data_IF_006401558987
#
_entry.id   IF_006401558987
#
_cell.length_a   1.000
_cell.length_b   1.000
_cell.length_c   1.000
_cell.angle_alpha   90.00
_cell.angle_beta   90.00
_cell.angle_gamma   90.00
#
_symmetry.space_group_name_H-M   'P 1'
#
loop_
_entity.id
_entity.type
_entity.pdbx_description
1 polymer ?
#
# COMPACT_ATOMS: atom_id res chain seq x y z
N UNK A 1 20.95 -9.73 -27.29
CA UNK A 1 20.39 -9.94 -26.28
C UNK A 1 19.14 -9.57 -26.04
N UNK A 2 17.79 -10.89 -25.76
CA UNK A 2 16.35 -10.24 -26.06
C UNK A 2 16.43 -9.59 -24.58
N UNK A 3 15.72 -8.34 -24.59
CA UNK A 3 15.62 -7.72 -23.15
C UNK A 3 14.78 -8.21 -22.89
N UNK A 4 14.87 -9.22 -21.87
CA UNK A 4 13.80 -9.79 -20.68
C UNK A 4 12.46 -8.37 -20.56
N UNK A 5 11.66 -8.64 -20.29
CA UNK A 5 10.60 -7.70 -20.07
C UNK A 5 10.58 -7.81 -18.38
N UNK A 6 10.70 -6.09 -17.87
CA UNK A 6 10.06 -6.53 -16.82
C UNK A 6 8.88 -7.18 -16.20
N UNK A 7 8.92 -8.34 -15.10
CA UNK A 7 7.44 -8.73 -14.33
C UNK A 7 6.56 -7.50 -14.51
N UNK A 8 5.44 -8.38 -14.56
CA UNK A 8 4.01 -7.32 -15.09
C UNK A 8 3.35 -7.26 -13.10
N UNK A 9 2.84 -6.47 -12.68
CA UNK A 9 2.02 -6.77 -11.61
C UNK A 9 0.62 -6.03 -12.03
N UNK A 10 -0.41 -6.66 -11.11
CA UNK A 10 -1.30 -5.99 -11.05
C UNK A 10 -1.75 -5.32 -9.62
N UNK A 11 -1.93 -4.14 -9.68
CA UNK A 11 -2.65 -3.41 -7.95
C UNK A 11 -4.13 -3.17 -8.70
N UNK A 12 -5.32 -3.77 -7.63
CA UNK A 12 -5.68 -2.93 -7.48
C UNK A 12 -6.43 -2.32 -5.81
N UNK A 13 -6.51 -0.96 -6.05
CA UNK A 13 -6.81 -0.20 -4.61
C UNK A 13 -7.56 0.88 -5.19
N UNK A 14 -7.81 2.34 -3.93
CA UNK A 14 -8.04 3.04 -4.17
C UNK A 14 -7.09 4.33 -5.04
N UNK A 15 -7.49 5.20 -5.92
CA UNK A 15 -6.85 6.18 -6.29
C UNK A 15 -6.60 7.57 -5.59
N UNK A 16 -5.02 7.60 -5.05
CA UNK A 16 -4.71 8.78 -3.71
C UNK A 16 -4.45 9.80 -5.31
N UNK A 17 -4.55 11.11 -5.24
CA UNK A 17 -4.30 12.16 -6.35
C UNK A 17 -2.69 12.64 -5.72
N UNK A 18 -2.40 11.99 -4.37
CA UNK A 18 -1.18 12.89 -3.71
C UNK A 18 -0.56 11.84 -4.25
N UNK A 19 -0.46 10.86 -4.22
CA UNK A 19 0.48 9.47 -4.28
C UNK A 19 1.11 8.74 -3.36
N UNK A 20 0.93 9.17 -2.06
CA UNK A 20 1.84 9.28 -0.96
C UNK A 20 0.79 7.63 -0.60
N UNK A 21 -0.55 7.06 -1.13
CA UNK A 21 -0.87 5.20 -0.84
C UNK A 21 -1.64 4.97 -2.34
N UNK A 22 -2.03 4.08 -2.07
CA UNK A 22 -3.19 3.76 -3.04
C UNK A 22 -2.73 3.09 -4.39
N UNK A 23 -3.15 2.78 -5.03
CA UNK A 23 -2.55 3.03 -6.56
C UNK A 23 -1.30 3.10 -7.22
N UNK A 24 -1.63 4.68 -6.67
CA UNK A 24 0.05 5.53 -7.18
C UNK A 24 0.99 5.56 -6.74
N UNK A 25 0.58 4.90 -5.22
CA UNK A 25 2.27 4.50 -4.06
C UNK A 25 2.25 2.79 -4.63
N UNK A 26 1.32 2.30 -5.24
CA UNK A 26 1.64 0.81 -5.64
C UNK A 26 2.58 0.65 -7.07
N UNK A 27 2.33 1.64 -8.19
CA UNK A 27 2.80 1.68 -9.21
C UNK A 27 4.54 2.34 -9.22
N UNK A 28 4.54 3.25 -8.35
CA UNK A 28 5.81 4.23 -7.82
C UNK A 28 6.52 2.97 -7.43
N UNK A 29 6.36 1.76 -6.01
CA UNK A 29 7.19 0.87 -5.97
C UNK A 29 7.57 -0.03 -6.74
N UNK A 30 6.62 -0.82 -7.54
CA UNK A 30 6.87 -1.74 -8.79
C UNK A 30 7.57 -1.33 -9.62
N UNK A 31 7.61 0.07 -9.66
CA UNK A 31 8.55 0.65 -10.78
C UNK A 31 9.85 1.07 -10.45
N UNK A 32 10.23 1.50 -9.07
CA UNK A 32 11.49 1.65 -8.29
C UNK A 32 11.95 0.01 -8.37
N UNK A 33 11.05 -1.51 -7.71
CA UNK A 33 11.28 -2.57 -7.85
C UNK A 33 11.57 -3.19 -8.96
N UNK A 34 12.14 -2.75 -10.31
CA UNK A 34 12.13 -3.85 -11.23
C UNK A 34 10.98 -4.30 -12.26
N UNK A 35 9.49 -3.55 -11.49
CA UNK A 35 8.81 -4.19 -12.05
C UNK A 35 8.05 -3.08 -13.09
N UNK A 36 6.48 -3.60 -14.24
CA UNK A 36 5.59 -2.98 -14.57
C UNK A 36 4.74 -2.66 -14.54
N UNK A 37 4.36 -1.79 -13.34
CA UNK A 37 2.94 -1.91 -13.02
C UNK A 37 1.28 -1.57 -13.58
N UNK A 38 0.60 -2.57 -13.51
CA UNK A 38 -0.90 -1.75 -14.43
C UNK A 38 -1.58 -1.65 -13.11
N UNK A 39 -2.92 -1.51 -13.56
CA UNK A 39 -3.76 -1.32 -12.10
C UNK A 39 -5.19 -1.24 -12.62
N UNK A 40 -6.10 -1.62 -11.69
CA UNK A 40 -7.61 -1.29 -11.63
C UNK A 40 -8.26 -0.42 -10.47
N UNK A 41 -9.11 0.80 -10.74
CA UNK A 41 -9.43 1.46 -9.55
C UNK A 41 -10.21 0.55 -9.01
N UNK A 42 -10.45 0.39 -7.49
CA UNK A 42 -11.46 0.09 -6.80
C UNK A 42 -12.70 1.50 -6.07
N UNK A 43 -11.92 2.91 -6.34
CA UNK A 43 -12.67 3.95 -6.64
C UNK A 43 -11.36 4.78 -6.74
N UNK A 44 -11.66 6.20 -5.84
CA UNK A 44 -10.86 7.57 -6.30
C UNK A 44 -10.95 8.49 -4.96
N UNK A 45 -10.30 9.18 -4.29
CA UNK A 45 -10.51 10.23 -3.12
C UNK A 45 -10.24 11.37 -3.66
N UNK A 46 -11.06 12.41 -2.97
CA UNK A 46 -10.35 14.14 -3.27
C UNK A 46 -9.58 14.24 -2.16
N UNK A 47 -8.07 14.03 -2.17
CA UNK A 47 -7.35 14.26 -0.78
C UNK A 47 -6.15 15.16 -0.96
N UNK A 48 -5.66 15.92 0.41
CA UNK A 48 -4.33 16.47 0.14
C UNK A 48 -3.16 15.79 0.81
N UNK A 49 -1.85 16.44 1.10
CA UNK A 49 -1.77 15.80 2.22
C UNK A 49 -1.39 16.08 3.22
N UNK A 50 -2.49 16.50 3.62
CA UNK A 50 -2.94 16.67 5.58
C UNK A 50 -4.15 15.58 5.67
N UNK A 51 -4.92 15.58 4.56
CA UNK A 51 -6.16 14.79 4.99
C UNK A 51 -6.82 14.14 3.41
N UNK A 52 -8.15 13.36 3.46
CA UNK A 52 -8.74 12.86 3.04
C UNK A 52 -10.03 13.78 3.02
N UNK A 53 -10.87 14.31 2.27
CA UNK A 53 -12.29 14.75 2.54
C UNK A 53 -13.49 14.27 1.73
N UNK A 54 -12.81 13.53 1.24
CA UNK A 54 -13.95 12.51 0.27
C UNK A 54 -13.16 11.75 -0.21
N UNK A 55 -14.39 10.21 -0.64
CA UNK A 55 -14.08 9.00 -1.42
C UNK A 55 -15.06 8.66 -2.27
N UNK A 56 -14.64 8.53 -3.70
CA UNK A 56 -15.92 7.58 -4.71
C UNK A 56 -15.65 6.46 -4.94
N UNK A 57 -16.50 5.32 -5.48
CA UNK A 57 -16.27 4.20 -5.55
C UNK A 57 -16.73 3.74 -6.92
N UNK A 58 -15.74 3.11 -7.30
CA UNK A 58 -15.99 2.60 -8.66
C UNK A 58 -16.79 1.35 -8.53
N UNK A 59 -17.67 1.08 -9.80
CA UNK A 59 -18.86 0.25 -10.09
C UNK A 59 -18.07 -1.03 -10.33
N UNK A 60 -18.49 -1.75 -9.35
CA UNK A 60 -17.84 -3.64 -9.35
C UNK A 60 -17.95 -3.94 -10.73
N UNK A 61 -18.54 -4.32 -11.61
CA UNK A 61 -18.79 -4.15 -13.21
C UNK A 61 -17.51 -3.69 -14.30
N UNK A 62 -17.33 -2.02 -13.32
CA UNK A 62 -16.39 -1.83 -14.29
C UNK A 62 -15.09 -2.23 -13.55
N UNK A 63 -14.83 -2.67 -12.00
CA UNK A 63 -13.60 -3.38 -11.80
C UNK A 63 -13.32 -4.83 -12.71
N UNK A 64 -13.78 -5.44 -12.95
CA UNK A 64 -14.38 -6.78 -14.30
C UNK A 64 -13.60 -6.50 -14.52
N UNK A 65 -14.61 -5.13 -15.48
CA UNK A 65 -13.85 -5.08 -16.96
C UNK A 65 -12.77 -4.69 -17.38
N UNK A 66 -12.30 -3.67 -16.52
CA UNK A 66 -10.93 -3.50 -16.00
C UNK A 66 -9.70 -4.57 -16.49
N UNK A 67 -10.35 -5.50 -15.42
CA UNK A 67 -9.28 -6.38 -14.80
C UNK A 67 -9.10 -7.51 -15.96
N UNK A 68 -10.21 -8.02 -16.18
CA UNK A 68 -10.58 -8.89 -17.23
C UNK A 68 -9.86 -8.19 -18.68
N UNK A 69 -9.70 -7.23 -18.88
CA UNK A 69 -9.33 -6.53 -20.45
C UNK A 69 -7.55 -6.35 -20.19
N UNK A 70 -7.28 -6.41 -18.90
CA UNK A 70 -5.85 -6.57 -18.57
C UNK A 70 -5.33 -7.98 -18.62
N UNK A 71 -6.34 -8.78 -17.91
CA UNK A 71 -5.23 -10.44 -17.41
C UNK A 71 -5.46 -11.07 -18.96
N UNK A 72 -6.78 -10.69 -20.15
CA UNK A 72 -6.46 -11.73 -21.56
C UNK A 72 -5.53 -10.64 -22.19
N UNK A 73 -4.61 -10.08 -22.00
CA UNK A 73 -3.64 -9.19 -22.90
C UNK A 73 -2.10 -9.49 -22.18
N UNK A 74 -1.94 -9.73 -20.71
CA UNK A 74 -0.64 -9.13 -20.14
C UNK A 74 -0.66 -10.33 -19.09
N UNK A 75 0.53 -11.35 -19.55
CA UNK A 75 0.63 -11.90 -18.18
C UNK A 75 1.45 -11.48 -16.83
N UNK A 76 0.26 -11.17 -16.12
CA UNK A 76 0.31 -10.74 -14.78
C UNK A 76 1.40 -11.58 -13.55
N UNK A 77 2.43 -11.41 -13.25
CA UNK A 77 3.67 -12.03 -12.84
C UNK A 77 2.50 -12.25 -11.17
N UNK A 78 2.49 -11.04 -10.46
CA UNK A 78 1.67 -10.73 -9.28
C UNK A 78 0.26 -10.12 -9.25
N UNK A 79 -0.23 -9.73 -8.32
CA UNK A 79 -1.38 -9.51 -7.85
C UNK A 79 -1.22 -8.81 -6.29
N UNK A 80 -1.38 -7.56 -6.39
CA UNK A 80 -1.55 -6.86 -4.80
C UNK A 80 -3.01 -5.85 -4.85
N UNK A 81 -3.64 -6.40 -3.50
CA UNK A 81 -5.04 -5.42 -3.45
C UNK A 81 -4.93 -4.58 -2.09
N UNK A 82 -4.89 -3.53 -2.37
CA UNK A 82 -5.23 -2.06 -1.57
C UNK A 82 -6.02 -2.53 -1.00
N UNK A 83 -6.81 -0.88 -0.68
CA UNK A 83 -7.69 -0.27 0.02
C UNK A 83 -8.66 -0.75 -0.78
N UNK A 84 -9.82 -1.17 -0.47
CA UNK A 84 -11.30 -1.70 -1.52
C UNK A 84 -12.49 -0.31 -0.51
N UNK A 85 -13.08 0.13 -1.04
CA UNK A 85 -13.88 0.71 -0.54
C UNK A 85 -15.46 0.04 -0.02
N UNK A 86 -15.72 -0.62 -0.73
CA UNK A 86 -16.94 -1.75 0.07
C UNK A 86 -16.75 -3.37 -0.22
N UNK A 87 -17.78 -3.52 0.25
CA UNK A 87 -18.09 -5.45 0.68
C UNK A 87 -17.76 -6.24 -1.11
N UNK A 88 -18.87 -5.34 -2.23
CA UNK A 88 -18.91 -5.58 -3.55
C UNK A 88 -17.65 -5.46 -4.45
N UNK A 89 -16.68 -4.48 -3.71
CA UNK A 89 -15.32 -4.24 -4.71
C UNK A 89 -14.77 -5.48 -4.57
N UNK A 90 -14.58 -5.72 -3.07
CA UNK A 90 -13.69 -6.81 -2.49
C UNK A 90 -14.66 -8.55 -3.22
N UNK A 91 -15.58 -8.32 -3.18
CA UNK A 91 -16.67 -9.71 -3.62
C UNK A 91 -15.80 -9.86 -5.31
N UNK A 92 -15.99 -8.93 -6.04
CA UNK A 92 -15.70 -8.66 -7.62
C UNK A 92 -14.08 -9.36 -7.79
N UNK A 93 -13.21 -8.30 -6.39
CA UNK A 93 -11.80 -8.56 -6.60
C UNK A 93 -11.37 -10.16 -6.57
N UNK A 94 -12.04 -10.53 -5.53
CA UNK A 94 -12.38 -11.85 -4.98
C UNK A 94 -12.40 -13.14 -6.12
N UNK A 95 -13.70 -12.83 -6.97
CA UNK A 95 -14.05 -13.36 -8.28
C UNK A 95 -12.93 -13.55 -9.06
N UNK A 96 -12.44 -12.83 -9.48
CA UNK A 96 -11.30 -12.56 -10.56
C UNK A 96 -9.88 -13.23 -10.29
N UNK A 97 -9.67 -12.97 -8.87
CA UNK A 97 -8.16 -13.44 -8.60
C UNK A 97 -8.23 -15.00 -8.37
N UNK A 98 -9.34 -15.43 -7.64
CA UNK A 98 -10.25 -17.11 -7.83
C UNK A 98 -9.39 -17.50 -9.10
N UNK A 99 -9.56 -17.17 -10.30
CA UNK A 99 -9.37 -17.79 -11.62
C UNK A 99 -7.36 -17.88 -11.54
N UNK A 100 -6.69 -17.19 -10.67
CA UNK A 100 -5.43 -17.07 -10.85
C UNK A 100 -4.74 -17.92 -9.74
N UNK A 101 -4.75 -18.85 -9.12
CA UNK A 101 -4.54 -19.50 -7.83
C UNK A 101 -2.77 -19.80 -7.79
N UNK A 102 -2.12 -19.93 -9.18
CA UNK A 102 -0.83 -19.86 -8.70
C UNK A 102 0.12 -18.75 -9.19
N UNK A 103 -0.91 -17.93 -9.40
CA UNK A 103 -0.35 -16.07 -9.00
C UNK A 103 -0.40 -15.44 -7.71
N UNK A 104 0.89 -15.10 -7.26
CA UNK A 104 0.90 -14.66 -5.51
C UNK A 104 0.36 -13.12 -5.45
N UNK A 105 -0.71 -13.58 -4.78
CA UNK A 105 -1.66 -12.66 -4.16
C UNK A 105 -1.29 -11.81 -2.58
N UNK A 106 -0.64 -10.29 -2.77
CA UNK A 106 -0.46 -9.74 -1.57
C UNK A 106 -1.82 -8.66 -1.54
N UNK A 107 -2.31 -9.43 -0.46
CA UNK A 107 -3.47 -8.54 0.14
C UNK A 107 -3.30 -7.67 1.27
N UNK A 108 -3.28 -6.45 1.04
CA UNK A 108 -3.05 -4.97 2.62
C UNK A 108 -4.40 -3.99 2.62
N UNK A 109 -5.35 -4.55 3.16
CA UNK A 109 -6.41 -4.03 3.44
C UNK A 109 -6.45 -3.18 4.33
N UNK A 110 -7.01 -1.66 4.00
CA UNK A 110 -6.79 -0.74 4.74
C UNK A 110 -8.19 -0.24 5.00
N UNK A 111 -8.85 -0.34 6.55
CA UNK A 111 -10.09 -0.11 7.15
C UNK A 111 -10.22 1.31 7.17
N UNK A 112 -9.02 2.34 7.71
CA UNK A 112 -9.51 3.83 7.82
C UNK A 112 -9.85 4.75 6.88
N UNK A 113 -10.19 4.13 5.85
CA UNK A 113 -10.86 5.21 4.86
C UNK A 113 -11.90 4.46 4.31
N UNK A 114 -12.74 3.74 5.19
CA UNK A 114 -13.63 2.91 5.19
C UNK A 114 -15.33 3.71 5.19
N UNK A 115 -15.11 5.33 5.40
CA UNK A 115 -16.29 6.22 5.50
C UNK A 115 -16.02 6.68 7.12
N UNK A 116 -17.32 7.54 7.40
CA UNK A 116 -17.79 7.67 9.16
C UNK A 116 -18.78 6.43 9.35
N UNK A 117 -18.94 5.45 8.32
CA UNK A 117 -20.14 5.00 9.04
C UNK A 117 -19.67 3.55 9.16
N UNK A 118 -19.58 3.01 10.75
CA UNK A 118 -19.22 1.91 10.83
C UNK A 118 -19.30 0.53 10.74
N UNK A 119 -20.56 0.09 10.16
CA UNK A 119 -21.61 -0.77 9.28
C UNK A 119 -21.09 -0.68 8.11
N UNK A 120 -19.98 -0.01 6.96
CA UNK A 120 -19.66 -0.21 6.27
C UNK A 120 -18.09 -0.57 5.90
N UNK A 121 -17.53 -0.50 7.04
CA UNK A 121 -16.14 -1.12 7.68
C UNK A 121 -16.59 -2.51 8.49
N UNK A 122 -17.94 -2.93 8.86
CA UNK A 122 -17.77 -4.14 9.10
C UNK A 122 -17.95 -5.21 8.18
N UNK A 123 -18.61 -5.05 6.94
CA UNK A 123 -19.35 -5.79 6.17
C UNK A 123 -17.81 -5.21 5.00
N UNK A 124 -16.81 -4.45 4.46
CA UNK A 124 -15.96 -4.44 4.22
C UNK A 124 -14.42 -5.57 5.04
N UNK A 125 -14.37 -5.51 6.14
CA UNK A 125 -13.47 -6.19 6.98
C UNK A 125 -14.32 -7.99 6.86
N UNK A 126 -15.86 -8.13 6.88
CA UNK A 126 -16.38 -9.92 6.71
C UNK A 126 -15.72 -10.30 5.11
N UNK A 127 -15.98 -9.25 4.03
CA UNK A 127 -16.40 -9.79 3.25
C UNK A 127 -14.35 -9.98 2.24
N UNK A 128 -13.62 -9.09 3.20
CA UNK A 128 -11.98 -9.12 3.03
C UNK A 128 -11.68 -10.47 3.63
N UNK A 129 -12.05 -10.57 5.07
CA UNK A 129 -11.87 -11.60 5.98
C UNK A 129 -12.12 -13.07 5.37
N UNK A 130 -13.43 -13.47 4.65
CA UNK A 130 -14.79 -14.58 4.23
C UNK A 130 -13.89 -14.78 2.41
N UNK A 131 -13.30 -14.03 2.00
CA UNK A 131 -13.44 -13.96 0.39
C UNK A 131 -11.97 -14.01 -0.46
N UNK A 132 -11.41 -12.30 0.60
CA UNK A 132 -10.02 -12.31 -0.03
C UNK A 132 -8.67 -13.10 0.72
N UNK A 133 -8.99 -13.15 2.25
CA UNK A 133 -7.75 -13.64 3.00
C UNK A 133 -7.52 -15.18 2.81
N UNK A 134 -8.65 -16.19 2.76
CA UNK A 134 -8.27 -17.19 2.36
C UNK A 134 -7.49 -17.66 0.61
N UNK A 135 -7.37 -16.51 0.01
CA UNK A 135 -6.86 -16.53 -0.89
C UNK A 135 -5.68 -16.35 -1.06
N UNK A 136 -5.63 -15.46 0.11
CA UNK A 136 -3.86 -14.44 0.05
C UNK A 136 -2.55 -15.23 0.44
N UNK A 137 -2.06 -15.25 -0.69
CA UNK A 137 -0.14 -16.01 -0.54
C UNK A 137 0.50 -14.83 0.55
N UNK A 138 -0.17 -14.01 0.41
CA UNK A 138 0.65 -12.98 1.99
C UNK A 138 -0.49 -11.86 2.16
N UNK A 139 -0.99 -11.94 3.54
CA UNK A 139 -2.04 -10.76 3.78
C UNK A 139 -0.58 -9.60 5.13
N UNK A 140 -0.86 -8.79 4.75
CA UNK A 140 0.32 -7.80 5.22
C UNK A 140 -0.66 -6.69 6.03
N UNK A 141 -0.67 -6.56 7.17
CA UNK A 141 -1.38 -5.81 8.22
C UNK A 141 -0.92 -5.54 9.56
N UNK A 142 -1.64 -4.46 10.14
CA UNK A 142 -1.55 -4.02 11.52
C UNK A 142 -1.98 -5.23 12.32
N UNK A 143 -1.25 -4.49 13.89
CA UNK A 143 -2.12 -5.79 14.45
C UNK A 143 -3.77 -5.49 14.97
N UNK A 144 -3.98 -4.45 14.78
CA UNK A 144 -5.13 -4.29 15.23
C UNK A 144 -6.01 -4.63 14.25
N UNK A 145 -5.70 -4.57 12.18
CA UNK A 145 -6.03 -4.92 11.41
C UNK A 145 -6.46 -6.71 11.87
N UNK A 146 -5.07 -7.33 12.06
CA UNK A 146 -5.04 -8.60 12.52
C UNK A 146 -6.45 -9.20 13.08
N UNK A 147 -6.53 -8.74 14.49
CA UNK A 147 -7.42 -8.89 15.53
C UNK A 147 -9.00 -8.37 14.84
N UNK A 148 -9.29 -7.39 14.48
CA UNK A 148 -10.70 -7.12 13.74
C UNK A 148 -10.80 -8.32 12.58
N UNK A 149 -10.16 -8.76 11.32
CA UNK A 149 -10.27 -9.52 10.40
C UNK A 149 -11.02 -10.86 11.39
N UNK A 150 -9.76 -11.16 12.02
CA UNK A 150 -10.01 -12.61 12.64
C UNK A 150 -11.68 -13.05 13.46
N UNK A 151 -11.82 -11.64 14.14
CA UNK A 151 -12.84 -11.36 15.58
C UNK A 151 -14.12 -11.65 14.02
N UNK A 152 -14.38 -11.61 12.75
CA UNK A 152 -15.05 -11.45 11.96
C UNK A 152 -15.60 -12.92 11.09
N UNK A 153 -14.49 -13.67 11.33
CA UNK A 153 -14.62 -14.74 10.80
C UNK A 153 -14.58 -15.74 12.42
N UNK A 154 -14.42 -15.49 13.71
CA UNK A 154 -14.81 -16.06 14.93
C UNK A 154 -15.89 -15.83 15.87
N UNK A 155 -16.13 -16.75 16.08
CA UNK A 155 -17.62 -16.93 17.47
C UNK A 155 -16.90 -15.96 18.79
N UNK A 156 -15.96 -15.58 19.01
CA UNK A 156 -15.21 -14.89 19.99
C UNK A 156 -14.93 -13.68 19.63
N UNK A 157 -14.96 -13.01 20.47
CA UNK A 157 -15.05 -11.19 20.49
C UNK A 157 -13.76 -10.81 20.93
N UNK A 158 -13.36 -11.68 21.91
CA UNK A 158 -12.23 -11.50 22.45
C UNK A 158 -10.95 -12.25 22.08
N UNK A 159 -10.15 -11.92 20.89
CA UNK A 159 -9.19 -12.80 20.29
C UNK A 159 -7.52 -12.18 20.61
N UNK A 160 -7.14 -12.95 21.30
CA UNK A 160 -5.79 -12.57 21.59
C UNK A 160 -4.91 -12.07 19.91
N UNK A 161 -3.84 -11.49 20.10
CA UNK A 161 -2.68 -11.46 18.63
C UNK A 161 -2.37 -12.97 18.11
N UNK A 162 -1.91 -13.63 19.15
CA UNK A 162 -1.72 -15.28 19.02
C UNK A 162 -2.76 -15.91 18.23
N UNK A 163 -4.31 -15.95 18.64
CA UNK A 163 -5.36 -16.57 18.42
C UNK A 163 -5.58 -15.86 16.46
N UNK A 164 -5.35 -14.60 16.55
CA UNK A 164 -5.76 -13.59 15.70
C UNK A 164 -5.36 -14.35 14.32
N UNK A 165 -3.80 -14.59 14.63
CA UNK A 165 -3.13 -14.85 13.75
C UNK A 165 -3.35 -16.35 12.88
N UNK A 166 -3.68 -17.27 14.31
CA UNK A 166 -4.29 -18.75 14.13
C UNK A 166 -5.27 -19.28 13.17
N UNK A 167 -6.48 -18.45 13.35
CA UNK A 167 -7.47 -18.40 12.63
C UNK A 167 -7.80 -17.97 11.57
N UNK A 168 -6.92 -16.67 11.22
CA UNK A 168 -6.62 -16.32 9.68
C UNK A 168 -5.82 -16.98 9.08
N UNK A 169 -4.77 -17.99 9.16
CA UNK A 169 -4.12 -18.92 8.81
C UNK A 169 -4.88 -20.68 8.46
N UNK A 170 -5.81 -21.06 9.29
CA UNK A 170 -6.73 -21.90 9.65
C UNK A 170 -7.84 -21.29 8.60
N UNK A 171 -8.29 -20.37 8.40
CA UNK A 171 -9.13 -19.74 7.10
C UNK A 171 -8.64 -19.58 5.83
N UNK A 172 -7.33 -19.80 5.89
CA UNK A 172 -6.71 -20.23 4.28
C UNK A 172 -5.79 -19.81 3.94
N UNK A 173 -4.95 -18.74 4.75
CA UNK A 173 -4.29 -17.32 4.62
C UNK A 173 -2.54 -18.29 4.60
N UNK A 174 -1.94 -17.82 3.44
CA UNK A 174 -0.77 -18.74 3.18
C UNK A 174 0.27 -18.40 4.24
N UNK A 175 0.39 -16.74 4.44
CA UNK A 175 1.03 -16.30 5.00
C UNK A 175 0.63 -14.79 5.68
N UNK A 176 0.86 -14.64 6.93
CA UNK A 176 0.38 -13.48 7.51
C UNK A 176 1.90 -12.35 8.34
N UNK A 177 1.87 -11.38 7.24
CA UNK A 177 3.01 -10.25 7.67
C UNK A 177 2.47 -9.56 8.81
N UNK A 178 2.57 -9.16 9.97
CA UNK A 178 2.03 -8.45 11.23
C UNK A 178 3.07 -7.14 11.34
N UNK A 179 2.85 -6.17 11.15
CA UNK A 179 3.54 -4.83 10.93
C UNK A 179 3.18 -3.89 12.18
N UNK A 180 4.05 -3.77 13.19
CA UNK A 180 3.39 -3.12 14.29
C UNK A 180 4.88 -1.75 14.15
N UNK A 181 4.20 -0.87 14.04
CA UNK A 181 4.70 0.46 13.93
C UNK A 181 4.76 1.27 15.08
N UNK A 182 3.61 0.68 16.08
CA UNK A 182 3.25 1.77 17.24
C UNK A 182 4.34 1.65 18.49
N UNK A 183 5.30 0.55 18.14
CA UNK A 183 6.62 0.22 19.46
C UNK A 183 7.31 1.61 18.98
N UNK A 184 8.71 1.55 19.87
CA UNK A 184 9.64 2.24 19.84
C UNK A 184 10.31 2.14 18.66
N UNK A 185 10.81 1.18 18.08
CA UNK A 185 11.31 0.31 16.59
C UNK A 185 9.79 -0.65 16.09
N UNK A 186 10.49 -0.66 14.80
CA UNK A 186 9.51 -1.47 13.65
C UNK A 186 9.58 -2.72 13.46
N UNK A 187 8.60 -3.63 13.74
CA UNK A 187 8.09 -5.06 14.08
C UNK A 187 7.81 -5.70 13.41
N UNK A 188 8.53 -6.45 12.43
CA UNK A 188 7.70 -7.21 11.42
C UNK A 188 7.81 -8.74 11.50
N UNK A 189 6.73 -9.17 11.60
CA UNK A 189 6.68 -10.65 12.15
C UNK A 189 5.57 -11.53 11.03
N UNK A 190 7.11 -12.02 9.86
CA UNK A 190 6.09 -13.02 9.36
C UNK A 190 5.38 -14.33 10.01
N UNK A 191 3.86 -14.85 9.57
CA UNK A 191 3.99 -16.27 10.20
C UNK A 191 3.22 -17.01 8.96
N UNK A 192 3.67 -18.58 9.49
CA UNK A 192 2.77 -19.80 8.63
C UNK A 192 2.19 -20.44 10.06
N UNK A 193 1.57 -21.70 9.41
CA UNK A 193 1.06 -22.80 9.53
C UNK A 193 2.17 -23.49 10.90
N UNK A 194 3.27 -22.94 10.65
CA UNK A 194 4.25 -23.29 11.53
C UNK A 194 4.73 -22.65 12.06
N UNK A 195 4.30 -21.42 12.52
CA UNK A 195 4.50 -20.76 13.58
C UNK A 195 5.54 -19.42 13.01
N UNK A 196 6.42 -18.63 13.66
CA UNK A 196 6.99 -17.78 12.99
C UNK A 196 8.07 -17.83 12.10
N UNK A 197 7.80 -17.50 11.14
CA UNK A 197 8.85 -17.62 10.15
C UNK A 197 10.13 -16.81 9.89
N UNK A 198 9.73 -15.84 10.32
CA UNK A 198 10.52 -14.54 10.09
C UNK A 198 10.39 -13.02 11.06
N UNK A 199 11.29 -12.67 11.83
CA UNK A 199 11.44 -11.04 13.01
C UNK A 199 12.39 -10.62 12.59
N UNK A 200 11.81 -9.44 12.07
CA UNK A 200 12.91 -8.31 11.67
C UNK A 200 12.60 -7.50 12.22
N UNK A 201 13.38 -6.56 13.01
CA UNK A 201 12.97 -4.90 14.08
C UNK A 201 14.44 -4.14 13.18
N UNK A 202 13.74 -3.00 13.29
CA UNK A 202 13.85 -1.67 12.43
C UNK A 202 14.25 -0.65 13.10
N UNK A 203 15.16 0.43 13.41
CA UNK A 203 14.82 1.80 14.09
C UNK A 203 13.65 2.66 13.12
N UNK A 204 12.61 3.23 14.43
CA UNK A 204 12.11 4.15 13.71
C UNK A 204 12.56 5.15 12.98
N UNK A 205 11.52 5.37 11.65
CA UNK A 205 12.08 6.57 10.77
C UNK A 205 11.47 7.71 11.50
N UNK A 206 12.61 8.97 11.26
CA UNK A 206 12.56 10.44 11.84
C UNK A 206 10.92 11.17 11.22
N UNK A 207 10.13 10.38 10.83
CA UNK A 207 8.90 11.13 10.24
C UNK A 207 8.06 10.40 10.78
N UNK A 208 6.62 10.94 10.50
CA UNK A 208 5.44 10.26 10.55
C UNK A 208 5.32 9.72 9.13
N UNK A 209 5.05 8.77 8.41
CA UNK A 209 5.06 8.84 6.58
C UNK A 209 3.81 8.17 6.51
N UNK A 210 2.80 8.37 5.17
CA UNK A 210 1.64 7.67 4.74
C UNK A 210 1.88 6.96 3.93
N UNK A 211 1.30 6.13 3.78
CA UNK A 211 1.34 4.90 3.00
C UNK A 211 2.62 3.41 3.10
N UNK A 212 3.41 3.63 3.84
CA UNK A 212 4.32 2.91 4.95
C UNK A 212 3.88 1.22 4.37
N UNK A 213 2.77 1.29 4.77
CA UNK A 213 1.99 -0.50 4.44
C UNK A 213 1.83 -0.55 2.81
N UNK A 214 1.37 0.04 2.53
CA UNK A 214 1.34 0.51 0.74
C UNK A 214 2.43 -0.12 0.50
N UNK A 215 3.01 0.62 0.58
CA UNK A 215 5.02 0.81 0.14
C UNK A 215 5.47 -0.72 0.34
N UNK A 216 5.56 -1.43 1.45
CA UNK A 216 5.69 -2.78 1.76
C UNK A 216 4.94 -3.90 1.22
N UNK A 217 3.60 -3.61 1.08
CA UNK A 217 2.97 -4.62 0.41
C UNK A 217 3.28 -4.49 -1.17
N UNK A 218 3.31 -3.72 -1.81
CA UNK A 218 3.34 -3.36 -3.06
C UNK A 218 5.37 -3.91 -3.70
N UNK A 219 6.29 -3.64 -2.53
CA UNK A 219 7.61 -4.16 -2.29
C UNK A 219 7.31 -5.67 -2.44
N UNK A 220 6.43 -6.45 -1.32
CA UNK A 220 6.29 -7.90 -1.38
C UNK A 220 6.06 -8.63 -2.71
N UNK A 221 4.75 -8.04 -2.91
CA UNK A 221 4.26 -8.27 -4.57
C UNK A 221 5.73 -8.35 -5.58
N UNK A 222 5.98 -7.21 -5.72
CA UNK A 222 7.38 -7.18 -6.49
C UNK A 222 8.65 -7.69 -6.04
N UNK A 223 8.58 -8.30 -4.84
CA UNK A 223 9.79 -9.49 -4.87
C UNK A 223 8.74 -10.98 -5.17
N UNK A 224 8.02 -11.17 -5.08
CA UNK A 224 7.05 -12.33 -5.65
C UNK A 224 7.34 -12.64 -6.95
N UNK A 225 6.95 -11.47 -7.60
CA UNK A 225 6.81 -11.56 -8.97
C UNK A 225 8.25 -11.68 -9.97
N UNK A 226 9.84 -11.23 -8.66
CA UNK A 226 11.04 -11.47 -9.21
C UNK A 226 11.21 -13.20 -9.00
N UNK A 227 10.61 -13.97 -8.62
CA UNK A 227 10.57 -15.19 -8.19
C UNK A 227 11.37 -15.28 -6.80
N UNK A 228 10.87 -14.62 -5.74
CA UNK A 228 11.82 -14.80 -4.61
C UNK A 228 10.74 -15.56 -3.79
N UNK A 229 11.32 -16.40 -3.02
CA UNK A 229 11.10 -17.00 -1.94
C UNK A 229 10.32 -16.07 -0.65
N UNK A 230 9.06 -16.51 0.08
CA UNK A 230 8.11 -15.43 1.02
C UNK A 230 9.31 -15.07 2.16
N UNK A 231 9.94 -15.77 2.51
CA UNK A 231 10.94 -14.83 3.46
C UNK A 231 12.00 -13.98 3.41
N UNK A 232 12.38 -14.37 1.71
CA UNK A 232 13.23 -13.53 1.37
C UNK A 232 13.01 -12.30 0.87
N UNK A 233 11.41 -12.15 0.19
CA UNK A 233 10.79 -11.22 -0.36
C UNK A 233 10.08 -10.25 0.46
N UNK A 234 10.11 -10.49 1.98
CA UNK A 234 9.84 -9.97 2.45
C UNK A 234 10.85 -9.36 3.69
N UNK A 235 12.13 -9.61 3.65
CA UNK A 235 13.63 -8.88 4.06
C UNK A 235 13.20 -7.99 2.92
N UNK A 236 13.66 -8.37 1.49
CA UNK A 236 14.07 -7.35 0.90
C UNK A 236 13.13 -6.45 0.60
N UNK A 237 11.79 -6.28 0.91
CA UNK A 237 10.60 -5.59 0.71
C UNK A 237 11.00 -4.37 2.10
N UNK A 238 11.22 -5.24 3.32
CA UNK A 238 11.96 -4.05 4.14
C UNK A 238 12.86 -3.38 4.41
N UNK A 239 14.19 -3.85 3.60
CA UNK A 239 15.31 -2.98 3.15
C UNK A 239 15.03 -2.18 2.37
N UNK A 240 14.11 -2.00 1.06
CA UNK A 240 13.45 -0.99 0.71
C UNK A 240 12.84 -0.39 1.31
N UNK A 241 12.11 -0.69 1.90
CA UNK A 241 10.99 0.15 2.62
C UNK A 241 11.73 1.00 3.97
N UNK A 242 12.76 0.77 4.45
CA UNK A 242 13.55 1.35 5.41
C UNK A 242 13.77 2.46 4.62
N UNK A 243 14.66 2.54 3.57
CA UNK A 243 15.11 3.47 2.88
C UNK A 243 14.40 4.83 2.07
N UNK A 244 13.66 4.14 2.00
CA UNK A 244 12.09 4.85 1.51
C UNK A 244 11.59 5.93 2.24
N UNK A 245 11.67 5.44 3.87
CA UNK A 245 11.02 5.74 4.92
C UNK A 245 12.02 7.03 5.48
N UNK A 246 13.44 6.31 5.69
CA UNK A 246 14.80 7.52 5.98
C UNK A 246 14.79 8.60 4.84
N UNK A 247 14.45 8.45 3.70
CA UNK A 247 14.50 9.84 2.69
C UNK A 247 13.29 10.60 2.67
N UNK A 248 12.01 9.86 3.57
CA UNK A 248 10.82 10.40 3.08
C UNK A 248 10.79 11.76 3.02
N UNK A 249 9.94 12.64 2.48
CA UNK A 249 9.70 14.22 1.75
C UNK A 249 8.52 14.27 2.55
N UNK A 250 8.26 15.69 2.64
CA UNK A 250 7.27 16.34 2.50
C UNK A 250 6.58 17.23 1.62
N UNK A 251 6.11 16.90 0.84
CA UNK A 251 5.64 17.76 -0.42
C UNK A 251 4.56 19.01 -0.63
N UNK A 252 3.92 19.04 1.07
CA UNK A 252 2.71 19.90 1.14
C UNK A 252 2.73 20.04 3.01
N UNK A 253 1.79 20.56 3.17
CA UNK A 253 1.84 21.22 4.78
C UNK A 253 1.10 20.27 5.60
N UNK A 254 1.24 18.95 5.28
CA UNK A 254 0.63 17.24 6.30
C UNK A 254 1.74 16.86 6.20
N UNK A 255 1.64 15.43 6.05
CA UNK A 255 2.56 14.33 6.53
C UNK A 255 3.68 14.11 5.33
N UNK A 256 4.67 13.48 5.98
CA UNK A 256 5.60 13.26 4.86
C UNK A 256 5.60 11.98 3.60
N UNK A 257 5.49 11.77 2.59
CA UNK A 257 5.73 10.85 1.91
C UNK A 257 6.96 9.91 1.59
N UNK A 258 6.40 8.58 1.21
CA UNK A 258 7.73 7.61 1.29
C UNK A 258 8.18 8.27 -0.02
N UNK A 259 9.90 8.33 -0.15
CA UNK A 259 10.78 8.85 -1.35
C UNK A 259 10.81 7.11 -2.16
N UNK A 260 9.81 7.08 -2.68
CA UNK A 260 10.26 5.73 -3.50
C UNK A 260 11.26 5.42 -4.66
N UNK A 261 12.10 6.34 -5.23
CA UNK A 261 12.98 6.86 -5.64
C UNK A 261 14.31 7.33 -5.17
N UNK A 262 14.65 7.24 -3.85
CA UNK A 262 15.58 8.04 -3.14
C UNK A 262 16.73 7.80 -3.74
N UNK A 263 16.77 6.70 -4.37
CA UNK A 263 18.27 5.85 -4.89
C UNK A 263 18.44 6.90 -6.45
N UNK A 264 17.65 7.35 -6.91
CA UNK A 264 17.63 8.09 -8.24
C UNK A 264 17.96 9.70 -8.18
N UNK A 265 17.95 9.88 -6.66
CA UNK A 265 18.29 11.24 -6.72
C UNK A 265 19.69 11.74 -5.74
N UNK A 266 20.35 10.22 -5.66
CA UNK A 266 21.61 10.22 -5.02
C UNK A 266 22.71 10.29 -6.10
N UNK A 267 22.78 11.17 -6.55
CA UNK A 267 24.27 11.62 -7.08
C UNK A 267 24.89 13.40 -7.57
N UNK A 268 25.36 13.74 -7.47
CA UNK A 268 26.40 15.08 -7.27
C UNK A 268 25.92 16.02 -5.68
N UNK A 269 26.04 15.74 -4.80
CA UNK A 269 26.87 16.93 -3.67
C UNK A 269 27.40 16.55 -2.88
N UNK A 270 28.43 15.33 -2.77
CA UNK A 270 29.49 15.57 -1.81
C UNK A 270 30.80 16.39 -2.28
N UNK A 271 30.79 17.15 -3.42
CA UNK A 271 31.90 17.74 -3.49
C UNK A 271 31.44 19.67 -4.37
N UNK A 272 30.23 19.77 -3.59
CA UNK A 272 30.08 21.30 -4.17
C UNK A 272 30.48 22.40 -3.06
N UNK A 273 31.14 22.87 -3.18
CA UNK A 273 31.21 24.20 -1.86
C UNK A 273 29.97 25.28 -2.05
N UNK A 274 29.22 25.34 -1.42
CA UNK A 274 28.27 26.29 -0.80
C UNK A 274 27.72 27.25 -1.87
N UNK A 275 27.89 27.24 -3.10
CA UNK A 275 27.33 28.86 -3.62
C UNK A 275 26.04 29.49 -3.07
N UNK A 276 26.41 30.68 -2.58
CA UNK A 276 26.07 31.42 -2.20
C UNK A 276 23.99 31.69 -2.74
N UNK A 277 23.31 31.60 -2.37
CA UNK A 277 21.95 31.61 -2.98
C UNK A 277 21.58 33.32 -3.24
N UNK A 278 21.13 34.30 -4.39
CA UNK A 278 20.96 35.12 -4.05
C UNK A 278 19.55 35.52 -3.23
N UNK A 279 19.63 36.03 -2.75
CA UNK A 279 18.38 36.24 -1.73
C UNK A 279 16.93 37.27 -2.84
N UNK A 280 15.88 36.19 -2.76
CA UNK A 280 14.66 36.35 -3.36
C UNK A 280 14.13 37.15 -2.53
N UNK A 281 14.40 38.93 -3.14
CA UNK A 281 13.67 39.77 -2.85
C UNK A 281 11.93 39.70 -2.63
N UNK A 282 11.66 40.22 -1.82
CA UNK A 282 10.38 40.43 -1.80
C UNK A 282 9.48 41.62 -2.33
N UNK A 283 8.88 41.38 -3.55
CA UNK A 283 8.52 42.70 -3.91
C UNK A 283 7.80 43.55 -3.13
N UNK A 284 7.64 45.07 -2.68
CA UNK A 284 7.08 45.89 -2.29
C UNK A 284 5.69 45.69 -2.69
N UNK A 285 4.75 46.18 -1.55
CA UNK A 285 3.13 46.06 -1.60
C UNK A 285 2.41 47.44 -2.67
N UNK A 286 1.87 46.63 -3.00
CA UNK A 286 1.16 47.83 -4.58
C UNK A 286 0.18 48.71 -3.54
N UNK A 287 0.68 50.06 -4.03
CA UNK A 287 0.05 51.23 -3.41
C UNK A 287 -1.45 51.36 -3.85
N UNK A 288 -2.65 51.32 -2.74
CA UNK A 288 -3.84 51.82 -3.41
C UNK A 288 -4.12 52.77 -4.80
N UNK A 289 -4.44 52.17 -5.72
CA UNK A 289 -4.60 53.00 -7.18
C UNK A 289 -5.98 54.53 -6.58
N UNK A 290 -5.27 55.93 -6.45
CA UNK A 290 -6.38 57.05 -6.59
C UNK A 290 -6.37 57.44 -7.91
N UNK A 291 -7.88 57.00 -8.05
CA UNK A 291 -8.58 58.07 -9.20
C UNK A 291 -9.31 57.07 -10.19
N UNK A 292 -10.87 56.95 -9.70
CA UNK A 292 -11.27 57.41 -10.78
C UNK A 292 -12.86 58.25 -10.00
N UNK A 293 -12.26 59.54 -10.75
CA UNK A 293 -13.85 60.45 -10.81
C UNK A 293 -14.33 60.48 -11.75
N UNK A 294 -15.83 60.24 -11.16
CA UNK A 294 -17.12 60.83 -12.07
C UNK A 294 -18.14 61.23 -11.34
#
# INVERSE_FOLDING_TARGET
MQTESPPILLTFGLSDPTSATGIQADLLTFASMGGYGVSVLTGYSSQDSRACADVQTVDPDWIVDQARMLLEDMPVAAFKVGSAINAENVAAIAEIVADYDETPLVVAPDFGLAGEHLLSADELREATASLLVPQASVLVVSPASTIALAQTVSENENVSMEEAVSILLEHGCEFILVSDSNAPQFTHTLYSDDGVVREDTWDRPPHNVAGAMDTLAAAVAAMLANGLAMPEAVREAQEYLQQVLENAFRPGMGRHFPDRFFWARNDENEDDPVADSPDIAVPPPVAPNEGDKA
#
